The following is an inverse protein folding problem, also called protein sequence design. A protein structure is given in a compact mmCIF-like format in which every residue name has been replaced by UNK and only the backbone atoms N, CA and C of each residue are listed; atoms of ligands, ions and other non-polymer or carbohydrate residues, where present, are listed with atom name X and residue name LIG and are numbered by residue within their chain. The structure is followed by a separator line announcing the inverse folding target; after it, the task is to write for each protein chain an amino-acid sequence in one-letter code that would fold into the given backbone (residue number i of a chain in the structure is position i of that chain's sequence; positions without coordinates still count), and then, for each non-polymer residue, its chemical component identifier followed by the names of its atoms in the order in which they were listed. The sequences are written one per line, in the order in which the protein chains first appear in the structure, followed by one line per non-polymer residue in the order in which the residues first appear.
data_IF_806738546357
#
_entry.id   IF_806738546357
#
_cell.length_a   1.000
_cell.length_b   1.000
_cell.length_c   1.000
_cell.angle_alpha   90.00
_cell.angle_beta   90.00
_cell.angle_gamma   90.00
#
_symmetry.space_group_name_H-M   'P 1'
#
loop_
_entity.id
_entity.type
_entity.pdbx_description
1 polymer ?
#
# COMPACT_ATOMS: atom_id res chain seq x y z
N UNK A 1 -4.08 21.09 2.52
CA UNK A 1 -2.27 20.27 2.58
C UNK A 1 -2.09 19.35 1.47
N UNK A 2 -1.40 19.72 0.41
CA UNK A 2 -1.53 18.87 -0.73
C UNK A 2 -0.93 17.36 -0.42
N UNK A 3 -1.93 16.09 -0.22
CA UNK A 3 -1.12 14.49 -0.45
C UNK A 3 -0.05 14.53 -1.06
N UNK A 4 0.99 14.65 -0.39
CA UNK A 4 2.43 14.15 -0.59
C UNK A 4 2.20 12.49 -1.07
N UNK A 5 1.87 12.29 -2.29
CA UNK A 5 1.78 11.26 -3.52
C UNK A 5 3.42 11.07 -3.37
N UNK A 6 3.91 9.43 -2.73
CA UNK A 6 5.06 8.42 -3.29
C UNK A 6 4.88 7.45 -3.67
N UNK A 7 5.31 7.42 -5.06
CA UNK A 7 4.79 6.28 -6.40
C UNK A 7 6.29 5.63 -6.19
N UNK A 8 6.03 4.19 -6.07
CA UNK A 8 7.67 3.37 -5.92
C UNK A 8 7.28 2.27 -6.84
N UNK A 9 7.71 2.28 -7.45
CA UNK A 9 8.41 0.87 -9.14
C UNK A 9 9.38 -0.05 -8.72
N UNK A 10 8.86 -1.27 -9.49
CA UNK A 10 9.44 -2.51 -9.39
C UNK A 10 9.68 -2.95 -10.58
N UNK A 11 11.28 -2.62 -11.53
CA UNK A 11 11.15 -3.13 -12.87
C UNK A 11 12.00 -4.70 -12.66
N UNK A 12 11.63 -5.21 -13.53
CA UNK A 12 12.05 -6.60 -14.20
C UNK A 12 12.73 -6.68 -15.46
N UNK A 13 14.21 -6.50 -15.35
CA UNK A 13 15.23 -6.61 -16.93
C UNK A 13 15.09 -5.51 -17.84
N UNK A 14 13.61 -4.85 -18.24
CA UNK A 14 13.56 -3.68 -18.85
C UNK A 14 12.24 -3.53 -18.75
N UNK A 15 11.26 -3.38 -17.93
CA UNK A 15 9.58 -3.37 -18.23
C UNK A 15 9.29 -3.33 -16.71
N UNK A 16 8.71 -2.01 -16.49
CA UNK A 16 7.14 -1.68 -15.38
C UNK A 16 6.56 -2.90 -14.98
N UNK A 17 7.39 -3.38 -14.31
CA UNK A 17 6.03 -4.63 -13.80
C UNK A 17 4.73 -4.29 -12.78
N UNK A 18 5.09 -3.46 -11.81
CA UNK A 18 4.49 -3.10 -10.68
C UNK A 18 4.53 -1.78 -10.01
N UNK A 19 3.26 -0.73 -9.65
CA UNK A 19 3.46 0.21 -9.39
C UNK A 19 2.57 0.43 -7.88
N UNK A 20 3.07 0.90 -7.00
CA UNK A 20 2.63 0.97 -5.44
C UNK A 20 2.44 2.59 -5.20
N UNK A 21 1.08 3.52 -4.67
CA UNK A 21 1.17 4.97 -4.34
C UNK A 21 0.78 5.03 -3.36
N UNK A 22 1.92 5.42 -2.42
CA UNK A 22 1.42 5.20 -0.94
C UNK A 22 1.12 7.23 -0.86
N UNK A 23 -0.19 7.29 -0.01
CA UNK A 23 -0.65 8.69 0.28
C UNK A 23 -0.74 8.83 1.70
N UNK A 24 0.05 10.34 2.22
CA UNK A 24 -0.91 10.12 3.92
C UNK A 24 -2.43 10.50 3.62
N UNK A 25 -2.79 9.97 4.82
CA UNK A 25 -3.91 10.52 5.08
C UNK A 25 -4.65 12.14 5.10
N UNK A 26 -5.64 12.09 4.44
CA UNK A 26 -6.08 13.40 4.88
C UNK A 26 -7.10 13.84 5.68
N UNK A 27 -6.53 15.01 6.92
CA UNK A 27 -7.21 14.48 8.11
C UNK A 27 -8.76 14.78 8.27
N UNK A 28 -9.31 14.84 7.21
CA UNK A 28 -10.69 14.96 6.05
C UNK A 28 -11.17 13.83 5.79
N UNK A 29 -10.67 12.96 5.67
CA UNK A 29 -10.83 11.91 4.80
C UNK A 29 -11.48 10.53 5.50
N UNK A 30 -11.28 10.55 7.01
CA UNK A 30 -11.49 9.43 7.79
C UNK A 30 -12.60 9.39 8.95
N UNK A 31 -13.39 10.08 8.39
CA UNK A 31 -14.43 10.18 9.65
C UNK A 31 -15.44 9.22 9.41
N UNK A 32 -15.73 8.13 8.27
CA UNK A 32 -16.78 7.31 8.30
C UNK A 32 -16.78 6.16 8.56
N UNK A 33 -15.34 5.03 8.07
CA UNK A 33 -14.73 4.08 8.42
C UNK A 33 -13.82 3.57 8.86
N UNK A 34 -13.06 4.78 9.46
CA UNK A 34 -12.07 3.76 10.57
C UNK A 34 -12.38 3.91 11.77
N UNK A 35 -13.61 3.09 11.77
CA UNK A 35 -14.11 2.78 13.15
C UNK A 35 -13.51 2.08 14.25
N UNK A 36 -12.48 1.43 13.90
CA UNK A 36 -11.60 -0.22 14.83
C UNK A 36 -10.75 0.89 15.33
N UNK A 37 -9.79 1.48 15.32
CA UNK A 37 -8.91 2.24 15.67
C UNK A 37 -8.00 3.86 16.19
N UNK A 38 -8.27 4.18 17.50
CA UNK A 38 -7.82 4.69 18.12
C UNK A 38 -6.25 4.72 18.66
N UNK A 39 -5.75 4.39 17.16
CA UNK A 39 -4.18 4.09 16.66
C UNK A 39 -3.35 5.19 17.04
N UNK A 40 -2.85 6.16 17.67
CA UNK A 40 -1.39 7.16 17.86
C UNK A 40 -1.72 7.86 16.36
N UNK A 41 -1.97 8.93 16.52
CA UNK A 41 -1.62 9.97 15.62
C UNK A 41 -1.91 9.96 14.17
N UNK A 42 -3.06 10.31 13.97
CA UNK A 42 -3.20 10.02 12.38
C UNK A 42 -2.26 10.36 11.67
N UNK A 43 -1.08 12.08 12.00
CA UNK A 43 -0.18 12.53 11.31
C UNK A 43 0.93 11.65 10.82
N UNK A 44 1.04 10.53 11.28
CA UNK A 44 2.38 9.84 11.12
C UNK A 44 2.25 8.24 10.26
N UNK A 45 1.01 7.88 9.65
CA UNK A 45 0.86 7.02 9.20
C UNK A 45 0.45 6.92 7.44
N UNK A 46 0.93 5.96 7.14
CA UNK A 46 0.47 5.87 4.83
C UNK A 46 -0.02 4.86 4.88
N UNK A 47 -0.86 4.98 3.57
CA UNK A 47 -1.62 4.68 3.58
C UNK A 47 -1.48 3.97 1.92
N UNK A 48 -1.96 2.71 1.58
CA UNK A 48 -1.72 2.53 0.07
C UNK A 48 -2.86 2.76 -0.41
N UNK A 49 -3.00 3.44 -1.47
CA UNK A 49 -4.08 3.48 -2.29
C UNK A 49 -4.64 2.55 -3.39
N UNK A 50 -3.07 2.12 -4.29
CA UNK A 50 -3.36 1.66 -5.20
C UNK A 50 -2.30 0.72 -5.26
N UNK A 51 -2.25 -0.73 -5.72
CA UNK A 51 -1.24 -1.64 -6.12
C UNK A 51 -1.33 -2.10 -7.45
N UNK A 52 -0.92 -1.55 -8.36
CA UNK A 52 -0.95 -1.51 -10.12
C UNK A 52 0.10 -2.60 -10.66
N UNK A 53 -0.46 -3.96 -11.22
CA UNK A 53 0.59 -4.95 -11.41
C UNK A 53 0.05 -5.43 -12.99
N UNK A 54 1.26 -4.99 -13.88
CA UNK A 54 1.06 -5.44 -15.56
C UNK A 54 0.31 -6.73 -15.69
N UNK A 55 -0.74 -7.38 -16.61
CA UNK A 55 -1.67 -8.64 -15.51
C UNK A 55 -0.93 -9.69 -16.30
N UNK A 56 -0.13 -9.25 -17.22
CA UNK A 56 1.28 -10.52 -17.28
C UNK A 56 1.97 -10.87 -16.65
N UNK A 57 2.02 -10.80 -15.12
CA UNK A 57 2.68 -10.67 -14.23
C UNK A 57 1.93 -10.71 -12.59
N UNK A 58 0.72 -10.73 -13.14
CA UNK A 58 -0.06 -11.53 -12.14
C UNK A 58 -0.36 -12.49 -11.73
N UNK A 59 -0.54 -12.88 -10.30
CA UNK A 59 -0.30 -13.57 -9.81
C UNK A 59 1.21 -14.42 -9.33
N UNK A 60 2.15 -14.41 -10.48
CA UNK A 60 3.59 -14.84 -10.06
C UNK A 60 4.31 -14.20 -8.53
N UNK A 61 3.65 -13.78 -7.52
CA UNK A 61 3.82 -13.32 -6.00
C UNK A 61 4.64 -11.67 -6.46
N UNK A 62 4.97 -11.33 -7.14
CA UNK A 62 5.10 -10.08 -7.08
C UNK A 62 4.91 -8.73 -7.01
N UNK A 63 3.07 -9.28 -6.85
CA UNK A 63 2.59 -7.97 -5.86
C UNK A 63 3.43 -8.08 -4.32
N UNK A 64 3.33 -9.41 -4.02
CA UNK A 64 3.95 -9.58 -2.31
C UNK A 64 5.07 -9.37 -2.74
N UNK A 65 6.13 -9.12 -3.47
CA UNK A 65 7.26 -8.77 -3.44
C UNK A 65 7.88 -7.14 -3.03
N UNK A 66 7.10 -6.82 -4.18
CA UNK A 66 6.34 -5.20 -3.92
C UNK A 66 6.11 -4.62 -3.09
N UNK A 67 5.14 -5.19 -2.24
CA UNK A 67 4.53 -4.50 -1.46
C UNK A 67 5.75 -4.63 0.26
N UNK A 68 6.19 -5.96 0.16
CA UNK A 68 7.40 -6.14 0.93
C UNK A 68 8.56 -4.82 0.80
N UNK A 69 8.75 -4.88 -0.11
CA UNK A 69 10.25 -4.18 -1.03
C UNK A 69 9.67 -2.89 0.04
N UNK A 70 8.48 -2.39 -0.49
CA UNK A 70 8.17 -1.11 -0.02
C UNK A 70 7.71 -0.27 1.12
N UNK A 71 7.36 -1.78 1.70
CA UNK A 71 7.04 -1.47 2.92
C UNK A 71 8.32 -0.74 4.07
N UNK A 72 8.97 -1.81 3.79
CA UNK A 72 10.93 -1.17 4.62
C UNK A 72 11.59 -0.02 3.76
N UNK A 73 10.42 0.91 2.76
CA UNK A 73 11.29 2.24 2.30
C UNK A 73 10.13 2.99 2.87
N UNK A 74 9.01 2.50 3.54
CA UNK A 74 7.87 3.30 3.98
C UNK A 74 8.04 4.39 5.00
N UNK A 75 9.01 4.08 5.45
CA UNK A 75 9.32 5.15 6.49
C UNK A 75 8.44 5.76 7.94
N UNK A 76 7.31 4.81 7.80
CA UNK A 76 6.12 5.03 8.97
C UNK A 76 6.52 3.78 9.60
N UNK A 77 5.70 3.74 11.01
CA UNK A 77 5.40 2.64 12.12
C UNK A 77 4.57 2.21 12.06
N UNK A 78 3.52 2.40 10.90
CA UNK A 78 2.33 1.94 10.25
C UNK A 78 1.94 2.46 8.83
N UNK A 79 1.63 0.98 8.47
CA UNK A 79 1.00 0.89 6.78
C UNK A 79 -0.38 0.49 6.68
N UNK A 80 -1.33 0.93 6.14
CA UNK A 80 -2.65 1.07 5.90
C UNK A 80 -2.85 0.68 5.15
N UNK A 81 -4.10 -0.58 4.67
CA UNK A 81 -4.16 -0.98 3.48
C UNK A 81 -5.91 -0.65 3.04
N UNK A 82 -6.40 0.36 2.11
CA UNK A 82 -7.49 0.37 1.75
C UNK A 82 -7.93 0.18 0.18
N UNK A 83 -6.64 -0.69 -0.44
CA UNK A 83 -7.38 -2.14 -1.57
C UNK A 83 -8.00 -2.83 -1.21
N UNK A 84 -9.42 -2.48 -1.69
CA UNK A 84 -10.62 -3.70 -1.67
C UNK A 84 -9.90 -5.08 -1.62
N UNK A 85 -9.38 -4.96 -3.14
CA UNK A 85 -8.59 -5.78 -3.30
C UNK A 85 -7.24 -6.98 -2.61
N UNK A 86 -7.15 -6.52 -1.50
CA UNK A 86 -6.49 -6.91 -0.10
C UNK A 86 -7.67 -8.43 0.07
N UNK A 87 -9.02 -8.52 0.30
CA UNK A 87 -10.48 -9.02 0.70
C UNK A 87 -10.22 -10.39 -0.21
N UNK A 88 -9.65 -10.05 -2.06
CA UNK A 88 -9.77 -11.27 -2.93
C UNK A 88 -8.43 -11.90 -2.86
N UNK A 89 -7.70 -11.89 -2.69
CA UNK A 89 -6.38 -11.50 -2.95
C UNK A 89 -5.06 -11.89 -1.98
N UNK A 90 -4.78 -12.61 -0.63
CA UNK A 90 -3.99 -12.38 0.22
C UNK A 90 -2.65 -11.81 0.16
N UNK A 91 -2.11 -11.35 -0.90
CA UNK A 91 -0.88 -10.95 -1.31
C UNK A 91 -0.24 -9.87 -0.30
N UNK A 92 -1.25 -9.06 -0.19
CA UNK A 92 -0.83 -8.29 1.67
C UNK A 92 -0.44 -9.15 2.45
N UNK A 93 -0.77 -10.20 2.93
CA UNK A 93 -0.69 -10.85 3.93
C UNK A 93 0.54 -11.88 3.75
N UNK A 94 0.70 -12.43 2.72
CA UNK A 94 2.02 -13.03 2.19
C UNK A 94 3.20 -12.05 2.10
N UNK A 95 3.01 -10.38 2.17
CA UNK A 95 3.68 -9.42 2.27
C UNK A 95 4.14 -9.03 3.60
N UNK A 96 3.65 -10.01 4.61
CA UNK A 96 4.30 -9.30 6.05
C UNK A 96 2.83 -8.48 6.75
N UNK A 97 1.32 -8.35 5.73
CA UNK A 97 0.85 -7.10 6.47
C UNK A 97 -0.53 -8.25 7.72
N UNK A 98 -0.64 -7.56 8.23
CA UNK A 98 -1.52 -8.25 9.28
C UNK A 98 -3.50 -7.61 8.88
N UNK A 99 -4.01 -8.44 8.70
CA UNK A 99 -5.47 -8.51 8.47
C UNK A 99 -6.04 -7.34 9.67
#
# INVERSE_FOLDING_TARGET
MPTTKKNIHTKTKKELCGVIVYSHPSPTASEEKSLERKLQTPKRNKHNNRVIIHPKYRTTGLGAKLVRETLTKAGTPYVETLAVMAKYNPFFEKAGMKK
#
